data_IF_566448410207
#
_entry.id   IF_566448410207
#
_cell.length_a   1.000
_cell.length_b   1.000
_cell.length_c   1.000
_cell.angle_alpha   90.00
_cell.angle_beta   90.00
_cell.angle_gamma   90.00
#
_symmetry.space_group_name_H-M   'P 1'
#
loop_
_entity.id
_entity.type
_entity.pdbx_description
1 polymer ?
#
# COMPACT_ATOMS: atom_id res chain seq x y z
N UNK A 1 -70.59 26.25 24.10
CA UNK A 1 -69.62 25.42 22.89
C UNK A 1 -68.54 27.34 22.81
N UNK A 2 -66.89 26.54 23.05
CA UNK A 2 -66.39 28.06 22.79
C UNK A 2 -65.82 27.75 21.46
N UNK A 3 -66.10 29.00 20.20
CA UNK A 3 -65.83 29.22 19.52
C UNK A 3 -64.29 29.53 19.27
N UNK A 4 -63.13 28.87 19.11
CA UNK A 4 -61.74 29.23 19.10
C UNK A 4 -61.56 30.13 17.60
N UNK A 5 -61.60 30.94 18.31
CA UNK A 5 -61.59 32.20 17.18
C UNK A 5 -59.64 32.20 16.42
N UNK A 6 -59.40 31.32 14.89
CA UNK A 6 -58.05 30.87 14.53
C UNK A 6 -57.89 32.63 14.30
N UNK A 7 -56.83 33.30 14.79
CA UNK A 7 -56.51 34.51 14.49
C UNK A 7 -54.65 33.77 13.30
N UNK A 8 -55.41 34.26 12.01
CA UNK A 8 -54.78 34.37 10.56
C UNK A 8 -53.42 35.66 10.49
N UNK A 9 -52.50 35.52 11.05
CA UNK A 9 -50.96 36.31 11.10
C UNK A 9 -50.49 36.20 9.38
N UNK A 10 -50.64 36.77 8.56
CA UNK A 10 -50.16 37.28 7.23
C UNK A 10 -48.55 37.06 6.91
N UNK A 11 -47.57 37.12 8.23
CA UNK A 11 -46.30 36.98 8.33
C UNK A 11 -45.86 36.08 8.61
N UNK A 12 -46.59 34.67 9.20
CA UNK A 12 -45.87 33.45 9.31
C UNK A 12 -45.87 32.99 7.86
N UNK A 13 -44.48 33.11 7.88
CA UNK A 13 -44.16 31.80 6.35
C UNK A 13 -44.61 31.17 6.37
N UNK A 14 -44.89 30.41 5.58
CA UNK A 14 -45.53 28.93 5.36
C UNK A 14 -44.55 28.09 5.46
N UNK A 15 -45.27 26.95 6.27
CA UNK A 15 -44.44 26.08 7.02
C UNK A 15 -43.18 25.16 5.49
N UNK A 16 -44.10 24.83 4.75
CA UNK A 16 -43.45 24.82 3.29
C UNK A 16 -42.34 25.42 2.79
N UNK A 17 -42.40 27.07 2.75
CA UNK A 17 -41.19 27.50 2.43
C UNK A 17 -39.91 27.11 3.39
N UNK A 18 -40.63 27.28 4.22
CA UNK A 18 -39.12 26.94 5.46
C UNK A 18 -38.85 25.74 5.41
N UNK A 19 -39.68 24.48 5.01
CA UNK A 19 -39.24 23.13 5.08
C UNK A 19 -38.40 22.94 3.62
N UNK A 20 -38.70 23.95 2.66
CA UNK A 20 -38.01 23.68 1.17
C UNK A 20 -36.54 24.27 1.39
N UNK A 21 -36.69 25.23 1.99
CA UNK A 21 -35.46 26.02 2.23
C UNK A 21 -34.26 25.02 3.08
N UNK A 22 -34.93 24.56 4.09
CA UNK A 22 -34.18 23.31 5.23
C UNK A 22 -33.43 22.47 4.07
N UNK A 23 -34.36 22.17 3.60
CA UNK A 23 -34.06 20.54 2.31
C UNK A 23 -33.11 21.12 1.47
N UNK A 24 -33.13 22.45 1.09
CA UNK A 24 -32.19 23.09 -0.14
C UNK A 24 -30.71 23.85 0.82
N UNK A 25 -30.90 24.01 1.55
CA UNK A 25 -30.35 24.35 2.40
C UNK A 25 -29.18 22.82 2.94
N UNK A 26 -29.89 21.84 3.21
CA UNK A 26 -29.58 20.33 3.59
C UNK A 26 -28.38 19.65 2.37
N UNK A 27 -29.70 20.07 1.38
CA UNK A 27 -29.00 19.61 0.04
C UNK A 27 -27.73 20.25 -0.22
N UNK A 28 -27.63 21.37 -0.08
CA UNK A 28 -26.34 22.38 -0.50
C UNK A 28 -25.67 22.14 0.61
N UNK A 29 -25.38 21.61 2.21
CA UNK A 29 -24.53 21.12 2.86
C UNK A 29 -24.24 19.53 2.84
N UNK A 30 -24.71 18.69 1.90
CA UNK A 30 -24.37 17.35 1.64
C UNK A 30 -23.64 17.48 0.77
N UNK A 31 -24.06 18.36 -0.89
CA UNK A 31 -23.01 18.37 -1.72
C UNK A 31 -21.74 19.64 -1.56
N UNK A 32 -21.77 20.06 -0.45
CA UNK A 32 -20.29 20.87 -0.55
C UNK A 32 -18.84 20.42 0.45
N UNK A 33 -18.89 18.96 0.98
CA UNK A 33 -18.31 18.44 1.55
C UNK A 33 -17.09 17.38 0.93
N UNK A 34 -17.93 16.65 -0.01
CA UNK A 34 -17.58 14.98 -0.50
C UNK A 34 -16.81 15.40 -1.60
N UNK A 35 -15.37 15.12 -2.13
CA UNK A 35 -15.23 15.33 -3.49
C UNK A 35 -15.68 13.88 -4.33
N UNK A 36 -15.44 13.93 -5.23
CA UNK A 36 -16.41 12.72 -5.91
C UNK A 36 -15.13 11.39 -5.51
N UNK A 37 -15.49 9.85 -5.20
CA UNK A 37 -14.96 9.01 -4.70
C UNK A 37 -14.02 9.09 -6.37
N UNK A 38 -12.52 8.92 -6.13
CA UNK A 38 -11.50 8.51 -7.33
C UNK A 38 -11.53 7.38 -7.58
N UNK A 39 -11.86 6.70 -9.14
CA UNK A 39 -11.70 5.73 -9.78
C UNK A 39 -10.03 4.40 -9.21
N UNK A 40 -10.00 3.88 -8.24
CA UNK A 40 -8.99 3.31 -7.56
C UNK A 40 -8.22 2.28 -8.58
N UNK A 41 -8.67 1.99 -9.66
CA UNK A 41 -7.52 1.07 -10.64
C UNK A 41 -6.43 2.69 -11.58
N UNK A 42 -6.86 3.62 -11.80
CA UNK A 42 -6.65 4.31 -12.20
C UNK A 42 -5.79 5.57 -11.55
N UNK A 43 -6.54 5.77 -10.75
CA UNK A 43 -5.58 7.25 -9.30
C UNK A 43 -4.20 6.72 -9.40
N UNK A 44 -3.57 7.99 -9.05
CA UNK A 44 -2.28 8.15 -8.99
C UNK A 44 -1.77 7.99 -7.15
N UNK A 45 -2.41 7.95 -6.75
CA UNK A 45 -2.42 7.74 -5.36
C UNK A 45 -2.38 6.19 -5.31
N UNK A 46 -1.72 5.44 -4.16
CA UNK A 46 -1.69 3.88 -3.99
C UNK A 46 -2.98 3.74 -3.92
N UNK A 47 -3.66 2.54 -4.01
CA UNK A 47 -5.15 1.40 -3.69
C UNK A 47 -4.21 0.27 -4.02
N UNK A 48 -5.61 -0.59 -3.23
CA UNK A 48 -5.13 -2.01 -3.52
C UNK A 48 -5.34 -3.06 -4.81
N UNK A 49 -6.37 -1.47 -5.97
CA UNK A 49 -6.77 -2.32 -6.88
C UNK A 49 -5.61 -2.02 -7.77
N UNK A 50 -4.54 -0.88 -7.82
CA UNK A 50 -3.24 -0.16 -8.61
C UNK A 50 -2.10 -1.11 -7.98
N UNK A 51 -2.27 -1.45 -7.02
CA UNK A 51 -0.26 -1.61 -6.47
C UNK A 51 -0.21 -3.12 -6.50
N UNK A 52 0.99 -3.61 -6.02
CA UNK A 52 0.80 -4.90 -5.58
C UNK A 52 2.34 -4.89 -4.50
N UNK A 53 2.45 -5.74 -3.53
CA UNK A 53 3.33 -6.17 -2.67
C UNK A 53 4.12 -6.47 -3.09
N UNK A 54 5.64 -6.62 -2.55
CA UNK A 54 6.90 -7.49 -3.32
C UNK A 54 7.48 -7.10 -2.00
N UNK A 55 7.97 -8.71 -1.42
CA UNK A 55 8.51 -8.66 -0.41
C UNK A 55 10.26 -9.52 -0.99
N UNK A 56 11.65 -8.89 -0.43
CA UNK A 56 12.59 -9.41 -0.87
C UNK A 56 13.47 -9.98 0.24
N UNK A 57 14.19 -11.42 -0.14
CA UNK A 57 15.36 -11.93 0.96
C UNK A 57 14.68 -11.60 2.36
N UNK A 58 13.48 -11.69 2.90
CA UNK A 58 12.89 -11.46 4.64
C UNK A 58 13.72 -13.00 5.03
N UNK A 59 15.10 -13.23 4.75
CA UNK A 59 15.62 -14.68 5.60
C UNK A 59 16.64 -14.22 7.11
N UNK A 60 16.27 -15.08 7.30
CA UNK A 60 17.15 -15.29 8.70
C UNK A 60 18.13 -14.43 8.92
N UNK A 61 19.34 -15.44 7.82
CA UNK A 61 20.50 -14.69 7.66
C UNK A 61 20.44 -13.14 7.50
N UNK A 62 20.02 -12.64 6.84
CA UNK A 62 19.44 -10.81 6.62
C UNK A 62 19.21 -10.31 7.07
N UNK A 63 17.85 -11.25 7.99
CA UNK A 63 18.03 -10.07 8.91
C UNK A 63 18.38 -10.04 10.00
N UNK A 64 19.21 -10.86 10.46
CA UNK A 64 20.24 -11.11 11.29
C UNK A 64 21.32 -9.92 11.19
N UNK A 65 22.06 -10.12 10.19
CA UNK A 65 22.92 -9.35 9.31
C UNK A 65 22.41 -7.46 8.92
N UNK A 66 21.28 -7.34 9.52
CA UNK A 66 20.61 -5.80 9.23
C UNK A 66 21.05 -4.95 10.17
N UNK A 67 21.88 -4.02 10.46
CA UNK A 67 22.08 -3.22 11.50
C UNK A 67 21.35 -2.04 11.68
N UNK A 68 20.65 -1.57 10.73
CA UNK A 68 20.19 0.47 10.34
C UNK A 68 19.24 0.13 11.23
N UNK A 69 18.33 -0.89 11.59
CA UNK A 69 17.12 -1.01 12.62
C UNK A 69 17.48 -2.41 13.50
N UNK A 70 16.78 -2.34 14.64
CA UNK A 70 16.34 -3.01 15.70
C UNK A 70 15.94 -4.33 14.98
N UNK A 71 16.38 -5.95 15.00
CA UNK A 71 15.51 -7.18 14.57
C UNK A 71 14.05 -7.10 14.92
N UNK A 72 13.65 -6.87 16.02
CA UNK A 72 12.32 -6.55 16.38
C UNK A 72 11.34 -5.81 15.51
N UNK A 73 11.80 -4.46 15.72
CA UNK A 73 11.22 -3.65 14.93
C UNK A 73 11.16 -3.47 13.35
N UNK A 74 12.42 -4.29 12.59
CA UNK A 74 12.05 -4.90 11.46
C UNK A 74 11.60 -5.98 11.00
N UNK A 75 10.83 -6.91 11.79
CA UNK A 75 10.28 -7.95 11.73
C UNK A 75 8.99 -7.71 12.03
N UNK A 76 8.47 -6.91 12.80
CA UNK A 76 7.38 -6.02 13.09
C UNK A 76 6.75 -5.62 12.09
N UNK A 77 7.64 -4.33 11.48
CA UNK A 77 7.40 -3.85 10.04
C UNK A 77 6.90 -4.15 9.21
N UNK A 78 7.75 -5.60 8.52
CA UNK A 78 7.28 -6.11 7.27
C UNK A 78 6.16 -7.11 7.57
N UNK A 79 5.92 -7.62 8.71
CA UNK A 79 4.93 -8.74 8.85
C UNK A 79 3.35 -7.45 9.31
N UNK A 80 3.31 -6.34 9.99
CA UNK A 80 2.81 -5.47 9.87
C UNK A 80 2.24 -4.65 8.22
N UNK A 81 3.25 -5.00 7.18
CA UNK A 81 3.19 -4.68 5.57
C UNK A 81 2.44 -5.33 4.94
N UNK A 82 2.94 -7.31 5.58
CA UNK A 82 2.08 -8.10 5.21
C UNK A 82 0.58 -8.25 5.32
N UNK A 83 0.00 -8.27 6.85
CA UNK A 83 -1.17 -7.96 7.26
C UNK A 83 -2.36 -7.04 6.20
N UNK A 84 -1.12 -6.05 6.49
CA UNK A 84 -2.07 -4.73 5.57
C UNK A 84 -2.31 -5.16 4.22
N UNK A 85 -1.29 -5.64 3.22
CA UNK A 85 -1.54 -6.05 1.86
C UNK A 85 -2.77 -7.25 2.24
N UNK A 86 -2.60 -8.42 2.85
CA UNK A 86 -3.20 -9.29 3.10
C UNK A 86 -5.23 -8.52 3.41
N UNK A 87 -4.90 -7.66 4.40
CA UNK A 87 -6.53 -6.88 4.51
C UNK A 87 -6.87 -6.50 3.82
N UNK A 88 -6.08 -5.74 2.65
CA UNK A 88 -7.16 -5.25 1.16
C UNK A 88 -6.85 -6.29 0.14
N UNK A 89 -6.73 -7.22 0.16
CA UNK A 89 -6.87 -8.44 -0.68
C UNK A 89 -5.84 -7.73 -1.64
N UNK A 90 -4.20 -7.26 -1.70
CA UNK A 90 -3.57 -7.03 -2.75
C UNK A 90 -2.65 -8.09 -3.11
N UNK A 91 -2.32 -8.08 -4.38
CA UNK A 91 -1.54 -9.45 -4.88
C UNK A 91 -0.11 -9.09 -4.01
N UNK A 92 -0.06 -10.48 -3.14
CA UNK A 92 1.85 -10.33 -2.68
C UNK A 92 2.87 -11.22 -3.43
N UNK A 93 3.95 -11.23 -3.79
CA UNK A 93 5.36 -11.48 -4.32
C UNK A 93 5.89 -11.92 -3.47
N UNK A 94 6.47 -13.22 -2.59
CA UNK A 94 7.60 -13.09 -1.68
C UNK A 94 8.83 -13.64 -2.60
N UNK A 95 10.26 -13.08 -2.50
CA UNK A 95 10.92 -14.14 -3.27
C UNK A 95 12.12 -14.36 -2.22
N UNK A 96 12.78 -15.60 -2.25
CA UNK A 96 14.36 -15.98 -1.47
C UNK A 96 15.33 -15.90 -2.46
N UNK A 97 16.72 -15.89 -1.55
CA UNK A 97 17.73 -16.55 -2.50
C UNK A 97 18.39 -17.73 -1.78
N UNK A 98 18.74 -18.84 -2.77
CA UNK A 98 19.44 -19.76 -2.92
C UNK A 98 19.13 -20.81 -1.49
N UNK A 99 17.16 -21.13 -0.92
CA UNK A 99 17.19 -22.19 -0.50
C UNK A 99 16.73 -23.41 -1.21
N UNK A 100 16.24 -23.25 -2.42
CA UNK A 100 16.75 -24.45 -2.70
C UNK A 100 18.25 -25.29 -3.38
N UNK A 101 18.83 -24.22 -3.06
CA UNK A 101 20.43 -25.04 -3.36
C UNK A 101 21.06 -25.20 -2.05
N UNK A 102 20.22 -24.79 -0.49
CA UNK A 102 20.36 -25.23 0.59
C UNK A 102 21.75 -24.22 0.79
N UNK A 103 22.20 -23.36 0.87
CA UNK A 103 22.51 -21.91 0.76
C UNK A 103 22.54 -21.28 2.11
N UNK A 104 21.13 -20.71 1.91
CA UNK A 104 20.27 -20.13 3.15
C UNK A 104 18.92 -20.69 3.38
N UNK A 105 18.44 -20.22 4.42
CA UNK A 105 17.47 -20.45 5.02
C UNK A 105 16.09 -19.91 4.51
N UNK A 106 15.03 -20.69 4.53
CA UNK A 106 13.60 -20.55 4.11
C UNK A 106 13.43 -18.45 4.69
N UNK A 107 12.39 -18.21 4.05
CA UNK A 107 12.11 -16.32 4.45
C UNK A 107 11.22 -16.64 6.37
N UNK A 108 11.67 -15.84 6.64
CA UNK A 108 10.96 -16.07 8.03
C UNK A 108 9.55 -16.33 8.71
N UNK A 109 9.49 -17.35 9.69
CA UNK A 109 8.29 -17.54 9.69
C UNK A 109 7.26 -16.93 10.31
N UNK A 110 7.34 -15.57 10.94
CA UNK A 110 6.40 -14.80 11.26
C UNK A 110 6.12 -13.90 9.77
N UNK A 111 6.50 -14.17 8.54
CA UNK A 111 5.96 -13.60 7.28
C UNK A 111 5.20 -15.10 6.64
N UNK A 112 5.65 -16.21 6.68
CA UNK A 112 5.09 -17.41 6.35
C UNK A 112 3.67 -17.40 7.12
N UNK A 113 3.49 -17.04 8.18
CA UNK A 113 2.65 -17.22 9.01
C UNK A 113 1.06 -16.09 8.63
N UNK A 114 1.83 -15.25 8.31
CA UNK A 114 1.22 -13.81 7.42
C UNK A 114 0.19 -14.63 6.51
N UNK A 115 1.03 -15.28 5.66
CA UNK A 115 1.37 -15.18 3.65
C UNK A 115 1.35 -16.61 3.89
N UNK A 116 -0.05 -17.46 4.35
CA UNK A 116 0.09 -19.20 4.43
C UNK A 116 0.22 -19.38 3.01
N UNK A 117 -0.70 -18.80 1.90
CA UNK A 117 -0.95 -18.79 0.57
C UNK A 117 -0.12 -18.70 -0.88
N UNK A 118 1.27 -18.07 -0.20
CA UNK A 118 2.28 -16.78 -1.09
C UNK A 118 3.67 -17.72 -0.56
N UNK A 119 3.85 -18.85 -2.03
CA UNK A 119 5.06 -19.71 -2.32
C UNK A 119 6.09 -18.45 -2.62
N UNK A 120 6.75 -18.79 -1.98
CA UNK A 120 8.19 -17.67 -2.07
C UNK A 120 8.51 -18.11 -3.46
N UNK A 121 9.36 -17.81 -4.56
CA UNK A 121 9.81 -17.70 -5.48
C UNK A 121 11.34 -17.74 -4.98
N UNK A 122 12.15 -18.82 -4.95
CA UNK A 122 13.75 -19.39 -4.86
C UNK A 122 13.86 -18.64 -6.12
N UNK A 123 14.99 -18.18 -5.73
CA UNK A 123 16.31 -17.57 -6.97
C UNK A 123 17.32 -17.97 -6.81
N UNK A 124 18.68 -17.88 -7.69
CA UNK A 124 19.75 -18.23 -8.18
C UNK A 124 20.43 -16.72 -8.38
N UNK A 125 19.79 -15.83 -9.19
CA UNK A 125 20.81 -14.63 -9.05
C UNK A 125 20.44 -13.57 -7.95
N UNK A 126 21.34 -12.59 -7.55
CA UNK A 126 21.03 -11.75 -6.33
C UNK A 126 20.03 -9.91 -6.98
N UNK A 127 19.88 -10.18 -8.12
CA UNK A 127 19.04 -9.31 -8.79
C UNK A 127 18.01 -10.06 -8.77
N UNK A 128 16.97 -10.01 -8.06
CA UNK A 128 15.29 -10.72 -8.38
C UNK A 128 14.90 -10.14 -9.48
N UNK A 129 15.08 -8.86 -10.17
CA UNK A 129 14.95 -8.66 -11.64
C UNK A 129 15.25 -9.63 -12.91
N UNK A 130 16.76 -9.92 -12.14
CA UNK A 130 17.77 -11.49 -13.42
C UNK A 130 17.26 -12.20 -13.58
N UNK A 131 16.33 -12.86 -12.74
CA UNK A 131 15.09 -14.16 -12.46
C UNK A 131 14.52 -13.95 -13.24
N UNK A 132 13.85 -14.32 -14.74
CA UNK A 132 12.96 -14.57 -15.79
C UNK A 132 11.58 -14.59 -14.73
N UNK A 133 11.45 -15.75 -14.07
CA UNK A 133 10.18 -16.06 -13.20
C UNK A 133 10.01 -15.20 -12.26
N UNK A 134 10.54 -14.56 -11.65
CA UNK A 134 10.11 -13.51 -10.72
C UNK A 134 9.62 -12.32 -11.56
N UNK A 135 10.36 -11.83 -12.53
CA UNK A 135 10.03 -10.89 -13.83
C UNK A 135 8.89 -11.28 -14.53
N UNK A 136 8.71 -12.33 -14.97
CA UNK A 136 6.66 -13.18 -14.95
C UNK A 136 6.15 -12.82 -14.35
N UNK A 137 6.11 -13.37 -13.07
CA UNK A 137 5.07 -12.75 -11.91
C UNK A 137 4.74 -11.86 -11.52
N UNK A 138 5.86 -10.73 -11.60
CA UNK A 138 5.42 -9.18 -11.34
C UNK A 138 4.73 -9.24 -12.65
N UNK A 139 5.12 -9.28 -13.93
CA UNK A 139 4.38 -8.82 -15.12
C UNK A 139 2.77 -9.28 -15.08
N UNK A 140 2.66 -10.80 -14.47
CA UNK A 140 1.29 -11.38 -14.69
C UNK A 140 0.68 -10.59 -13.52
N UNK A 141 0.80 -9.72 -12.53
CA UNK A 141 0.08 -9.12 -11.35
C UNK A 141 -0.99 -8.29 -12.65
N UNK A 142 -0.58 -7.58 -13.36
CA UNK A 142 -0.92 -6.30 -14.14
C UNK A 142 -1.12 -5.29 -13.59
N UNK A 143 -0.32 -4.92 -11.99
CA UNK A 143 -0.39 -3.91 -11.78
C UNK A 143 1.05 -2.97 -12.08
N UNK A 144 0.71 -1.69 -12.15
CA UNK A 144 2.09 -1.07 -12.16
C UNK A 144 2.29 -0.37 -11.41
N UNK A 145 1.81 -0.32 -10.14
CA UNK A 145 2.71 -0.14 -8.69
C UNK A 145 3.26 -0.73 -8.28
N UNK A 146 4.42 -0.84 -7.46
CA UNK A 146 5.09 -1.96 -7.29
C UNK A 146 5.46 -1.47 -5.75
N UNK A 147 4.71 -1.71 -4.53
CA UNK A 147 5.50 -1.61 -2.58
C UNK A 147 6.16 -2.56 -2.87
N UNK A 148 7.93 -2.27 -3.05
CA UNK A 148 8.82 -2.84 -2.41
C UNK A 148 9.74 -2.82 -1.14
N UNK A 149 9.52 -4.19 -0.32
CA UNK A 149 9.98 -4.00 0.93
C UNK A 149 10.95 -5.32 0.54
N UNK A 150 12.69 -5.05 0.83
CA UNK A 150 13.39 -5.89 0.74
C UNK A 150 15.19 -6.19 1.69
N UNK A 151 15.52 -6.86 1.86
CA UNK A 151 16.96 -6.65 2.72
C UNK A 151 18.11 -7.03 1.29
N UNK A 152 19.21 -6.18 1.90
CA UNK A 152 20.50 -6.71 1.31
C UNK A 152 21.59 -6.98 2.69
N UNK A 153 22.11 -8.11 2.01
CA UNK A 153 22.94 -8.10 2.94
C UNK A 153 24.94 -6.98 2.53
N UNK A 154 25.66 -7.00 3.29
CA UNK A 154 27.05 -6.28 3.26
C UNK A 154 27.92 -6.91 2.36
N UNK A 155 27.89 -8.24 1.80
CA UNK A 155 28.58 -8.37 0.40
C UNK A 155 27.97 -7.90 -0.51
N UNK A 156 27.12 -7.03 -0.97
CA UNK A 156 25.52 -6.85 -2.24
C UNK A 156 26.16 -5.17 -2.63
N UNK A 157 26.85 -4.15 -1.66
CA UNK A 157 26.33 -2.82 -1.76
C UNK A 157 26.93 -2.19 -3.48
N UNK A 158 27.61 -3.11 -4.12
CA UNK A 158 28.09 -2.90 -5.55
C UNK A 158 26.86 -2.91 -6.10
N UNK A 159 26.33 -4.11 -6.30
CA UNK A 159 25.34 -4.16 -7.54
C UNK A 159 23.79 -3.08 -7.26
N UNK A 160 23.71 -2.28 -6.27
CA UNK A 160 22.73 -1.49 -6.25
C UNK A 160 22.62 -0.34 -6.82
N UNK A 161 23.47 0.24 -7.48
CA UNK A 161 24.34 1.17 -8.59
C UNK A 161 23.69 0.90 -9.83
N UNK A 162 23.20 -0.21 -10.35
CA UNK A 162 22.65 -0.62 -11.34
C UNK A 162 21.18 -0.99 -11.17
N UNK A 163 20.56 -0.63 -10.19
CA UNK A 163 19.05 -0.75 -10.18
C UNK A 163 18.64 0.72 -10.39
N UNK A 164 19.32 1.83 -10.30
CA UNK A 164 19.16 3.51 -11.25
C UNK A 164 19.23 3.71 -12.14
N UNK A 165 20.33 2.67 -12.70
CA UNK A 165 20.69 2.90 -14.04
C UNK A 165 20.02 2.42 -15.48
N UNK A 166 19.33 1.49 -15.01
CA UNK A 166 18.78 0.91 -16.10
C UNK A 166 17.42 1.98 -16.60
N UNK A 167 17.47 2.73 -17.60
CA UNK A 167 16.93 3.90 -18.12
C UNK A 167 15.78 3.10 -18.69
N UNK A 168 15.43 1.86 -18.70
CA UNK A 168 14.16 1.52 -18.95
C UNK A 168 13.42 1.00 -18.01
N UNK A 169 13.39 0.70 -16.53
CA UNK A 169 12.61 0.14 -15.36
C UNK A 169 12.70 1.35 -14.52
N UNK A 170 11.29 1.84 -14.32
CA UNK A 170 11.22 2.74 -13.31
C UNK A 170 10.91 4.21 -13.92
N UNK A 171 10.00 4.87 -14.70
CA UNK A 171 9.62 5.81 -14.01
C UNK A 171 8.90 5.79 -12.83
N UNK A 172 9.71 5.68 -11.79
CA UNK A 172 9.15 6.19 -10.59
C UNK A 172 9.87 7.46 -9.90
N UNK A 173 8.95 8.52 -10.11
CA UNK A 173 9.19 9.62 -9.19
C UNK A 173 10.21 9.24 -7.72
N UNK A 174 11.17 9.42 -7.53
CA UNK A 174 11.51 9.86 -6.28
C UNK A 174 11.01 10.36 -5.13
N UNK A 175 9.66 9.95 -4.39
CA UNK A 175 9.33 10.72 -3.35
C UNK A 175 9.80 10.26 -2.08
N UNK A 176 10.69 10.47 -1.25
CA UNK A 176 10.98 10.35 -0.02
C UNK A 176 12.52 10.45 0.14
N UNK A 177 13.51 11.03 0.03
CA UNK A 177 14.47 11.13 0.93
C UNK A 177 14.31 13.01 1.40
N UNK A 178 14.49 13.20 3.09
CA UNK A 178 14.55 14.88 3.17
C UNK A 178 13.18 14.98 3.37
N UNK A 179 12.73 14.84 4.82
CA UNK A 179 11.91 15.84 5.84
C UNK A 179 13.02 15.62 7.17
N UNK A 180 14.00 16.30 7.27
CA UNK A 180 14.52 16.59 8.87
C UNK A 180 14.85 18.36 8.50
N UNK A 181 14.11 18.73 9.16
CA UNK A 181 14.02 20.54 9.28
C UNK A 181 14.37 20.57 10.55
N UNK A 182 15.72 20.91 10.83
CA UNK A 182 15.94 22.06 12.20
C UNK A 182 15.08 23.05 12.68
N UNK A 183 15.00 22.76 14.08
CA UNK A 183 14.38 24.79 14.10
C UNK A 183 15.83 25.68 14.17
#
# INVERSE_FOLDING_TARGET
MPTTRWNWNPRNKSPLRALKRSIREDQRRLTMTTQAIRNPKTDHLLTAENAALILIDFQPGLVDGTNSIRREALVNNVVALAKTAKLFEMPVILSTIAVEAGYQEPTIPELIEVLPNVTPIDRTAVNAWEQPEFRAAVEALGRRKLIIAGLYGPRYASSSRRWTSSKKAMKCTPFLTRLVAPA
#
